data_IF_280511280316
#
_entry.id   IF_280511280316
#
_cell.length_a   1.000
_cell.length_b   1.000
_cell.length_c   1.000
_cell.angle_alpha   90.00
_cell.angle_beta   90.00
_cell.angle_gamma   90.00
#
_symmetry.space_group_name_H-M   'P 1'
#
loop_
_entity.id
_entity.type
_entity.pdbx_description
1 polymer ?
#
# COMPACT_ATOMS: atom_id res chain seq x y z
N UNK A 1 -34.07 2.32 -13.75
CA UNK A 1 -33.69 2.77 -12.23
C UNK A 1 -32.17 3.25 -12.51
N UNK A 2 -31.45 4.09 -12.24
CA UNK A 2 -30.06 4.71 -12.02
C UNK A 2 -29.17 4.29 -11.30
N UNK A 3 -28.84 2.55 -11.19
CA UNK A 3 -27.92 2.51 -10.22
C UNK A 3 -26.73 3.48 -9.78
N UNK A 4 -26.61 3.99 -8.86
CA UNK A 4 -25.28 5.16 -9.23
C UNK A 4 -24.26 4.73 -9.62
N UNK A 5 -23.54 5.23 -10.97
CA UNK A 5 -22.48 5.15 -11.48
C UNK A 5 -21.09 3.65 -11.61
N UNK A 6 -21.10 3.17 -12.26
CA UNK A 6 -20.57 2.17 -12.59
C UNK A 6 -19.02 2.35 -12.27
N UNK A 7 -18.60 3.46 -11.66
CA UNK A 7 -17.48 4.10 -11.73
C UNK A 7 -16.73 4.05 -9.74
N UNK A 8 -18.14 4.38 -9.54
CA UNK A 8 -17.99 3.92 -7.61
C UNK A 8 -17.82 2.29 -7.49
N UNK A 9 -18.73 1.48 -7.74
CA UNK A 9 -18.07 -0.01 -7.55
C UNK A 9 -16.92 -0.21 -8.05
N UNK A 10 -16.35 0.24 -8.96
CA UNK A 10 -14.98 0.08 -9.48
C UNK A 10 -13.69 0.31 -8.85
N UNK A 11 -14.09 1.69 -7.82
CA UNK A 11 -13.46 2.71 -6.63
C UNK A 11 -13.51 1.93 -5.83
N UNK A 12 -14.84 1.29 -5.40
CA UNK A 12 -14.13 0.60 -4.26
C UNK A 12 -13.81 -1.09 -4.59
N UNK A 13 -14.03 -1.53 -4.98
CA UNK A 13 -13.05 -2.95 -5.52
C UNK A 13 -11.87 -2.56 -5.62
N UNK A 14 -10.95 -1.48 -6.06
CA UNK A 14 -9.55 -1.33 -6.32
C UNK A 14 -9.47 -0.98 -5.02
N UNK A 15 -9.88 -0.25 -4.33
CA UNK A 15 -9.69 -0.03 -3.01
C UNK A 15 -9.33 -1.25 -1.74
N UNK A 16 -10.65 -1.62 -2.39
CA UNK A 16 -10.45 -3.12 -1.32
C UNK A 16 -9.03 -4.05 -2.10
N UNK A 17 -8.70 -4.40 -3.01
CA UNK A 17 -7.60 -5.27 -3.91
C UNK A 17 -6.35 -4.60 -3.18
N UNK A 18 -6.47 -3.15 -2.92
CA UNK A 18 -4.94 -2.47 -3.09
C UNK A 18 -4.90 -2.87 -0.87
N UNK A 19 -6.09 -2.96 -0.34
CA UNK A 19 -5.78 -3.13 0.94
C UNK A 19 -5.90 -4.33 0.91
N UNK A 20 -6.21 -5.81 0.24
CA UNK A 20 -5.62 -6.51 0.57
C UNK A 20 -4.29 -7.28 0.35
N UNK A 21 -3.92 -6.68 -0.85
CA UNK A 21 -2.85 -6.88 -1.03
C UNK A 21 -1.51 -6.33 0.04
N UNK A 22 -1.61 -5.27 0.52
CA UNK A 22 -0.48 -4.73 1.26
C UNK A 22 -0.79 -5.97 2.86
N UNK A 23 -2.02 -5.91 3.12
CA UNK A 23 -2.42 -6.71 4.11
C UNK A 23 -1.96 -8.29 4.26
N UNK A 24 -1.53 -8.53 2.88
CA UNK A 24 -0.88 -10.19 2.25
C UNK A 24 0.71 -10.41 2.59
N UNK A 25 1.17 -8.97 2.78
CA UNK A 25 2.36 -8.78 2.93
C UNK A 25 2.73 -9.78 4.30
N UNK A 26 4.01 -10.76 4.44
CA UNK A 26 4.11 -11.18 5.26
C UNK A 26 4.65 -10.94 7.22
N UNK A 27 5.32 -10.02 6.64
CA UNK A 27 5.38 -9.19 7.71
C UNK A 27 4.57 -7.91 8.24
N UNK A 28 3.80 -7.85 7.25
CA UNK A 28 2.55 -6.91 7.87
C UNK A 28 2.01 -6.77 8.84
N UNK A 29 1.28 -7.99 9.26
CA UNK A 29 1.25 -8.24 10.61
C UNK A 29 1.60 -7.65 12.22
N UNK A 30 3.00 -8.16 11.95
CA UNK A 30 4.19 -7.92 12.87
C UNK A 30 4.35 -6.24 13.02
N UNK A 31 4.63 -5.81 11.43
CA UNK A 31 5.14 -4.43 11.41
C UNK A 31 3.16 -3.47 12.16
N UNK A 32 2.57 -3.81 11.79
CA UNK A 32 1.35 -3.16 12.44
C UNK A 32 1.15 -2.88 13.71
N UNK A 33 1.25 -4.50 14.47
CA UNK A 33 1.28 -4.53 15.77
C UNK A 33 2.64 -4.02 16.55
N UNK A 34 3.56 -3.22 15.99
CA UNK A 34 4.84 -2.83 16.37
C UNK A 34 4.72 -1.08 16.08
N UNK A 35 3.48 -1.10 15.52
CA UNK A 35 3.41 0.43 15.54
C UNK A 35 2.98 1.17 16.30
N UNK A 36 4.16 2.01 16.55
CA UNK A 36 4.26 2.78 18.01
C UNK A 36 2.55 4.53 17.95
N UNK A 37 2.36 5.22 16.85
CA UNK A 37 1.75 6.01 16.77
C UNK A 37 0.94 6.07 14.98
N UNK A 38 0.03 6.96 15.25
CA UNK A 38 -0.71 6.89 13.75
C UNK A 38 0.39 7.02 12.55
N UNK A 39 0.74 7.96 12.58
CA UNK A 39 1.99 8.43 11.67
C UNK A 39 3.03 6.60 11.24
N UNK A 40 3.15 5.67 12.15
CA UNK A 40 4.18 4.92 11.81
C UNK A 40 3.15 3.48 11.30
N UNK A 41 1.46 3.33 11.27
CA UNK A 41 0.58 2.89 10.61
C UNK A 41 0.36 3.34 9.14
N UNK A 42 0.31 4.96 9.45
CA UNK A 42 0.68 5.32 7.95
C UNK A 42 1.30 5.29 7.27
N UNK A 43 2.64 5.05 7.71
CA UNK A 43 4.45 4.85 6.64
C UNK A 43 3.85 3.14 6.65
N UNK A 44 2.96 1.75 7.36
CA UNK A 44 3.43 1.24 6.98
C UNK A 44 1.92 0.48 5.81
N UNK A 45 0.62 1.34 5.64
CA UNK A 45 -0.23 1.50 4.78
C UNK A 45 0.52 2.02 3.37
N UNK A 46 1.80 3.20 3.38
CA UNK A 46 2.25 3.86 2.02
C UNK A 46 2.76 3.51 2.09
N UNK A 47 4.33 2.65 2.78
CA UNK A 47 5.09 1.73 2.61
C UNK A 47 5.02 0.03 2.33
N UNK A 48 3.91 -0.25 2.19
CA UNK A 48 3.51 -1.69 2.12
C UNK A 48 3.68 -1.61 0.70
N UNK A 49 4.41 -2.67 0.10
CA UNK A 49 5.04 -2.59 -1.18
C UNK A 49 3.76 -3.22 -1.95
N UNK A 50 3.61 -1.52 -2.56
CA UNK A 50 3.16 -1.48 -4.62
C UNK A 50 4.42 -1.95 -5.13
N UNK A 51 4.99 -2.98 -6.13
CA UNK A 51 5.61 -2.72 -6.81
C UNK A 51 6.18 -1.82 -7.95
N UNK A 52 6.00 -0.14 -7.17
CA UNK A 52 6.80 0.42 -7.21
C UNK A 52 8.55 -0.15 -8.11
N UNK A 53 8.78 0.03 -9.14
CA UNK A 53 9.88 -0.16 -9.88
C UNK A 53 11.06 0.92 -9.52
N UNK A 54 11.10 0.74 -8.23
CA UNK A 54 12.16 1.95 -6.88
C UNK A 54 13.38 1.51 -8.22
N UNK A 55 13.82 2.20 -8.72
CA UNK A 55 15.06 2.30 -9.85
C UNK A 55 16.15 2.85 -8.52
N UNK A 56 16.74 2.05 -8.45
CA UNK A 56 18.23 1.98 -7.30
C UNK A 56 18.86 3.60 -7.81
N UNK A 57 18.76 4.33 -7.15
CA UNK A 57 19.59 5.14 -6.91
C UNK A 57 20.46 5.45 -5.95
N UNK A 58 20.83 4.18 -6.21
CA UNK A 58 22.30 3.75 -4.68
C UNK A 58 23.72 3.71 -5.68
N UNK A 59 23.54 3.56 -6.56
CA UNK A 59 25.19 3.17 -7.83
C UNK A 59 25.32 4.31 -8.25
N UNK A 60 25.32 5.96 -7.85
CA UNK A 60 26.22 7.25 -8.19
C UNK A 60 26.77 7.22 -6.62
N UNK A 61 28.08 6.70 -6.69
CA UNK A 61 28.77 6.48 -5.69
C UNK A 61 30.17 5.82 -5.67
N UNK A 62 30.47 5.01 -6.95
CA UNK A 62 32.02 4.62 -7.24
C UNK A 62 32.51 5.19 -9.10
N UNK A 63 32.64 6.60 -8.43
CA UNK A 63 34.18 6.78 -9.44
C UNK A 63 35.04 7.51 -8.61
#
# INVERSE_FOLDING_TARGET
MLLGTKDERNFHLVSLAAIAQIVQEPDFEERWMKAKNKEALRDIVLLGQRKRLQTDRGIINLK
#
